data_IF_761738433051
#
_entry.id   IF_761738433051
#
_cell.length_a   1.000
_cell.length_b   1.000
_cell.length_c   1.000
_cell.angle_alpha   90.00
_cell.angle_beta   90.00
_cell.angle_gamma   90.00
#
_symmetry.space_group_name_H-M   'P 1'
#
loop_
_entity.id
_entity.type
_entity.pdbx_description
1 polymer ?
#
# COMPACT_ATOMS: atom_id res chain seq x y z
N UNK A 1 44.76 42.79 -9.66
CA UNK A 1 44.66 41.48 -10.58
C UNK A 1 43.39 40.64 -9.77
N UNK A 2 42.19 40.94 -10.46
CA UNK A 2 40.89 40.59 -9.81
C UNK A 2 40.79 39.50 -10.85
N UNK A 3 40.80 37.80 -10.19
CA UNK A 3 41.01 36.42 -10.99
C UNK A 3 39.15 36.88 -11.31
N UNK A 4 39.12 36.89 -11.91
CA UNK A 4 37.54 36.09 -12.66
C UNK A 4 37.27 34.93 -12.04
N UNK A 5 36.77 34.53 -10.83
CA UNK A 5 36.18 33.26 -10.00
C UNK A 5 35.21 32.67 -11.08
N UNK A 6 35.15 31.47 -11.20
CA UNK A 6 34.75 31.00 -12.48
C UNK A 6 33.01 30.45 -12.15
N UNK A 7 32.59 30.81 -11.93
CA UNK A 7 30.85 30.56 -11.35
C UNK A 7 30.35 29.42 -12.31
N UNK A 8 31.20 29.05 -13.08
CA UNK A 8 30.94 28.11 -14.50
C UNK A 8 30.73 27.02 -14.08
N UNK A 9 29.81 26.55 -13.03
CA UNK A 9 29.50 24.87 -12.14
C UNK A 9 29.58 24.85 -10.37
N UNK A 10 29.64 26.02 -9.89
CA UNK A 10 29.13 26.24 -8.71
C UNK A 10 27.37 26.20 -8.22
N UNK A 11 26.64 26.01 -9.50
CA UNK A 11 25.22 26.32 -9.38
C UNK A 11 24.94 24.37 -9.42
N UNK A 12 25.90 24.08 -10.42
CA UNK A 12 25.74 21.93 -11.18
C UNK A 12 25.82 21.15 -9.51
N UNK A 13 27.12 22.18 -8.73
CA UNK A 13 27.71 21.14 -7.30
C UNK A 13 26.63 21.50 -6.37
N UNK A 14 26.03 22.94 -6.29
CA UNK A 14 24.89 23.19 -4.71
C UNK A 14 23.89 22.00 -5.77
N UNK A 15 23.15 22.01 -6.95
CA UNK A 15 22.19 21.57 -7.35
C UNK A 15 22.46 19.63 -6.69
N UNK A 16 23.73 18.98 -7.09
CA UNK A 16 24.22 17.63 -6.64
C UNK A 16 24.23 17.43 -5.04
N UNK A 17 24.01 18.42 -4.58
CA UNK A 17 23.77 17.89 -3.06
C UNK A 17 22.13 17.92 -2.84
N UNK A 18 21.26 18.58 -3.72
CA UNK A 18 20.28 18.76 -3.26
C UNK A 18 19.49 16.84 -3.54
N UNK A 19 20.40 16.78 -4.92
CA UNK A 19 19.70 15.31 -5.64
C UNK A 19 19.79 14.16 -4.33
N UNK A 20 20.45 14.07 -3.37
CA UNK A 20 19.92 12.66 -2.36
C UNK A 20 18.81 13.51 -1.68
N UNK A 21 18.42 14.25 -1.09
CA UNK A 21 17.24 14.73 -0.45
C UNK A 21 15.58 14.36 -1.36
N UNK A 22 16.44 15.11 -2.45
CA UNK A 22 15.28 14.69 -3.82
C UNK A 22 14.75 12.69 -3.68
N UNK A 23 15.75 12.39 -4.10
CA UNK A 23 15.64 10.85 -4.30
C UNK A 23 14.85 10.47 -2.88
N UNK A 24 15.06 10.74 -1.61
CA UNK A 24 14.55 10.35 -0.52
C UNK A 24 12.83 10.59 -0.25
N UNK A 25 12.48 12.27 -0.82
CA UNK A 25 11.70 12.35 -0.67
C UNK A 25 10.30 11.70 -2.06
N UNK A 26 11.33 11.56 -2.88
CA UNK A 26 10.78 10.80 -4.28
C UNK A 26 10.28 9.37 -4.06
N UNK A 27 11.27 8.37 -2.93
CA UNK A 27 10.97 6.97 -2.13
C UNK A 27 10.00 7.55 -1.72
N UNK A 28 9.68 8.33 -0.58
CA UNK A 28 8.30 8.44 0.60
C UNK A 28 7.22 8.99 -0.71
N UNK A 29 7.25 9.64 -1.26
CA UNK A 29 6.18 9.73 -2.10
C UNK A 29 5.27 8.41 -2.84
N UNK A 30 6.38 7.82 -3.35
CA UNK A 30 6.16 6.70 -4.31
C UNK A 30 5.99 5.33 -2.78
N UNK A 31 6.26 5.12 -1.71
CA UNK A 31 5.99 4.33 -0.75
C UNK A 31 4.21 4.70 -0.28
N UNK A 32 3.77 6.02 -0.34
CA UNK A 32 2.90 6.06 -0.11
C UNK A 32 1.72 5.92 -1.12
N UNK A 33 2.15 5.77 -2.31
CA UNK A 33 1.72 5.73 -3.38
C UNK A 33 0.88 4.15 -3.24
N UNK A 34 1.72 3.53 -3.46
CA UNK A 34 1.84 1.75 -2.83
C UNK A 34 1.00 1.39 -1.95
N UNK A 35 1.38 2.11 -0.98
CA UNK A 35 0.20 2.00 0.58
C UNK A 35 -1.34 2.16 0.24
N UNK A 36 -1.28 3.24 -0.27
CA UNK A 36 -2.68 3.75 -0.77
C UNK A 36 -3.40 2.45 -2.38
N UNK A 37 -2.30 2.05 -2.93
CA UNK A 37 -3.50 0.81 -3.40
C UNK A 37 -3.63 0.26 -2.80
N UNK A 38 -2.57 -0.81 -2.08
CA UNK A 38 -2.83 -1.61 -1.54
C UNK A 38 -4.18 -1.32 -0.08
N UNK A 39 -4.37 -0.22 0.30
CA UNK A 39 -5.58 0.49 0.84
C UNK A 39 -6.75 -0.09 0.08
N UNK A 40 -6.96 0.40 -1.31
CA UNK A 40 -7.55 0.14 -2.27
C UNK A 40 -8.07 -1.41 -2.23
N UNK A 41 -7.11 -1.92 -2.54
CA UNK A 41 -7.24 -3.50 -2.31
C UNK A 41 -8.09 -4.12 -1.58
N UNK A 42 -7.55 -3.59 -0.30
CA UNK A 42 -7.94 -4.37 0.83
C UNK A 42 -9.58 -4.02 0.98
N UNK A 43 -9.64 -2.85 0.81
CA UNK A 43 -11.40 -2.62 0.89
C UNK A 43 -12.44 -3.22 -0.04
N UNK A 44 -11.56 -3.41 -1.09
CA UNK A 44 -12.50 -3.90 -2.57
C UNK A 44 -12.32 -5.81 -1.93
N UNK A 45 -11.50 -6.01 -1.43
CA UNK A 45 -11.63 -7.63 -0.84
C UNK A 45 -12.71 -7.95 0.36
N UNK A 46 -12.60 -6.94 1.25
CA UNK A 46 -13.51 -6.77 2.06
C UNK A 46 -14.82 -6.64 1.27
N UNK A 47 -15.03 -5.90 0.94
CA UNK A 47 -16.27 -5.85 0.50
C UNK A 47 -17.24 -7.15 -0.25
N UNK A 48 -15.70 -7.79 -1.52
CA UNK A 48 -16.60 -9.15 -1.98
C UNK A 48 -16.57 -10.20 -0.67
N UNK A 49 -15.53 -10.03 -0.03
CA UNK A 49 -15.88 -10.68 1.32
C UNK A 49 -17.21 -11.09 2.00
N UNK A 50 -17.44 -9.67 2.28
CA UNK A 50 -18.81 -9.33 2.81
C UNK A 50 -20.02 -10.06 2.04
N UNK A 51 -20.07 -9.65 0.87
CA UNK A 51 -21.45 -10.23 0.06
C UNK A 51 -20.97 -11.63 -0.38
N UNK A 52 -19.91 -12.13 -0.24
CA UNK A 52 -19.84 -13.91 -0.51
C UNK A 52 -20.57 -14.25 0.86
N UNK A 53 -19.91 -13.40 2.11
CA UNK A 53 -21.05 -13.94 3.57
C UNK A 53 -22.20 -14.22 3.53
N UNK A 54 -22.58 -12.34 3.10
CA UNK A 54 -23.81 -12.65 2.89
C UNK A 54 -25.01 -13.60 1.61
N UNK A 55 -24.05 -14.43 0.87
CA UNK A 55 -24.34 -15.29 0.20
C UNK A 55 -24.59 -16.57 0.61
N UNK A 56 -24.25 -16.50 2.02
CA UNK A 56 -24.17 -18.06 2.82
C UNK A 56 -22.72 -19.19 2.00
N UNK A 57 -21.94 -17.98 1.13
CA UNK A 57 -20.44 -18.82 0.34
C UNK A 57 -19.42 -18.42 1.37
N UNK A 58 -18.32 -18.89 1.62
CA UNK A 58 -17.22 -18.88 1.87
C UNK A 58 -16.33 -17.28 1.70
N UNK A 59 -16.18 -16.38 2.55
CA UNK A 59 -15.59 -15.08 2.43
C UNK A 59 -14.30 -15.07 2.01
N UNK A 60 -13.31 -16.04 1.99
CA UNK A 60 -12.22 -16.39 1.25
C UNK A 60 -12.36 -16.94 0.03
N UNK A 61 -13.49 -17.46 -0.55
CA UNK A 61 -12.95 -17.48 -2.01
C UNK A 61 -13.68 -16.22 -2.78
N UNK A 62 -15.07 -15.52 -1.72
CA UNK A 62 -15.28 -14.70 -3.16
C UNK A 62 -13.74 -13.52 -2.76
N UNK A 63 -13.51 -13.21 -1.72
CA UNK A 63 -11.82 -12.38 -1.17
C UNK A 63 -10.77 -13.06 -2.37
N UNK A 64 -10.38 -14.31 -3.02
CA UNK A 64 -9.86 -14.34 -3.92
C UNK A 64 -9.46 -14.56 -5.12
N UNK A 65 -11.27 -14.00 -5.54
CA UNK A 65 -11.44 -13.65 -7.20
C UNK A 65 -11.48 -12.22 -7.13
N UNK A 66 -11.20 -11.75 -6.11
CA UNK A 66 -11.49 -10.34 -6.02
C UNK A 66 -9.57 -9.28 -6.42
N UNK A 67 -8.76 -10.28 -5.81
CA UNK A 67 -7.65 -10.27 -5.56
C UNK A 67 -6.48 -11.12 -6.55
N UNK A 68 -5.43 -9.69 -6.92
CA UNK A 68 -4.76 -10.71 -7.78
C UNK A 68 -3.75 -12.08 -6.74
N UNK A 69 -3.58 -13.54 -7.58
CA UNK A 69 -3.38 -14.71 -6.81
C UNK A 69 -1.97 -14.51 -5.79
N UNK A 70 -1.37 -13.54 -6.50
CA UNK A 70 0.31 -13.37 -5.65
C UNK A 70 -0.29 -12.41 -4.13
N UNK A 71 -1.36 -11.62 -4.31
CA UNK A 71 -1.59 -10.79 -2.90
C UNK A 71 -2.66 -11.73 -2.01
N UNK A 72 -3.11 -12.19 -2.76
CA UNK A 72 -4.45 -13.09 -2.30
C UNK A 72 -3.76 -14.61 -0.82
N UNK A 73 -2.84 -14.77 -1.41
CA UNK A 73 -1.94 -15.62 -0.91
C UNK A 73 -1.40 -15.01 0.75
N UNK A 74 -0.84 -14.06 0.42
CA UNK A 74 -0.10 -12.89 1.98
C UNK A 74 -1.52 -12.34 2.33
N UNK A 75 -2.47 -12.34 1.93
CA UNK A 75 -3.56 -11.59 2.75
C UNK A 75 -3.94 -12.37 4.07
N UNK A 76 -4.37 -12.19 4.98
CA UNK A 76 -5.01 -12.20 6.29
C UNK A 76 -6.54 -11.79 6.17
N UNK A 77 -7.41 -12.93 6.27
CA UNK A 77 -8.35 -12.44 6.59
C UNK A 77 -9.34 -13.11 8.11
N UNK A 78 -9.90 -12.00 8.83
CA UNK A 78 -10.87 -12.45 9.82
C UNK A 78 -12.52 -11.93 9.47
N UNK A 79 -13.48 -13.26 9.51
CA UNK A 79 -14.65 -12.79 9.41
C UNK A 79 -15.18 -13.23 10.67
N UNK A 80 -15.65 -11.97 11.62
CA UNK A 80 -17.05 -12.37 12.48
C UNK A 80 -17.93 -11.25 12.78
N UNK A 81 -18.69 -11.89 13.22
CA UNK A 81 -20.08 -10.88 14.20
C UNK A 81 -20.30 -10.11 12.67
N UNK A 82 -21.17 -10.69 11.49
CA UNK A 82 -21.37 -9.66 10.09
C UNK A 82 -19.97 -8.78 9.95
N UNK A 83 -18.72 -8.73 10.05
CA UNK A 83 -17.74 -7.86 9.88
C UNK A 83 -16.76 -9.02 9.27
N UNK A 84 -16.11 -8.67 7.85
CA UNK A 84 -15.10 -8.62 7.14
C UNK A 84 -14.05 -8.31 7.28
N UNK A 85 -12.60 -8.26 8.06
CA UNK A 85 -11.55 -7.31 7.98
C UNK A 85 -10.39 -8.48 7.01
N UNK A 86 -9.95 -7.81 6.05
CA UNK A 86 -8.87 -8.01 5.08
C UNK A 86 -7.82 -7.02 5.67
N UNK A 87 -6.55 -7.77 5.57
CA UNK A 87 -4.87 -7.00 6.17
C UNK A 87 -4.21 -7.72 5.40
N UNK A 88 -3.74 -6.43 4.51
CA UNK A 88 -2.46 -6.98 3.30
C UNK A 88 -1.25 -6.52 3.64
N UNK A 89 0.10 -7.16 3.83
CA UNK A 89 1.24 -6.97 4.08
C UNK A 89 1.65 -5.78 2.83
N UNK A 90 2.13 -4.65 2.93
CA UNK A 90 3.12 -3.98 2.89
C UNK A 90 4.65 -4.30 2.35
N UNK A 91 5.12 -5.29 1.54
CA UNK A 91 6.21 -5.57 1.11
C UNK A 91 7.01 -4.43 0.01
N UNK A 92 7.22 -3.07 0.59
CA UNK A 92 7.94 -2.36 -0.06
C UNK A 92 9.60 -2.76 -0.19
N UNK A 93 9.72 -2.58 -1.57
CA UNK A 93 11.40 -3.32 -1.93
C UNK A 93 12.18 -2.35 -1.22
N UNK A 94 13.51 -3.18 -0.74
CA UNK A 94 14.67 -2.75 -0.16
C UNK A 94 14.48 -2.79 1.30
N UNK A 95 13.73 -2.45 2.22
CA UNK A 95 13.85 -2.34 3.45
C UNK A 95 12.48 -3.53 3.90
N UNK A 96 12.74 -4.57 4.10
CA UNK A 96 11.50 -5.63 4.28
C UNK A 96 10.55 -5.53 5.43
N UNK A 97 11.08 -4.53 6.33
CA UNK A 97 10.74 -5.15 7.84
C UNK A 97 9.86 -3.51 8.82
N UNK A 98 10.07 -2.21 7.87
CA UNK A 98 9.59 -1.32 8.88
C UNK A 98 8.39 -0.70 8.91
N UNK A 99 7.70 -1.25 7.64
CA UNK A 99 6.40 -0.53 6.98
C UNK A 99 5.22 -1.10 6.92
N UNK A 100 4.76 -1.96 7.55
CA UNK A 100 3.78 -2.95 8.75
C UNK A 100 2.33 -3.25 7.70
N UNK A 101 1.48 -3.37 8.30
CA UNK A 101 0.28 -3.99 7.64
C UNK A 101 -0.56 -2.73 7.61
N UNK A 102 -1.29 -3.37 6.17
CA UNK A 102 -2.52 -2.38 5.88
C UNK A 102 -3.82 -3.29 5.97
N UNK A 103 -4.68 -2.83 6.81
CA UNK A 103 -6.04 -3.43 7.41
C UNK A 103 -7.43 -2.41 6.57
N UNK A 104 -8.17 -3.42 6.20
CA UNK A 104 -9.54 -2.81 5.63
C UNK A 104 -10.58 -3.40 5.90
N UNK A 105 -12.07 -2.81 6.72
CA UNK A 105 -12.70 -3.73 6.98
C UNK A 105 -14.03 -3.38 6.61
N UNK A 106 -15.11 -4.60 5.91
CA UNK A 106 -16.15 -3.80 5.59
C UNK A 106 -17.29 -4.56 6.13
N UNK A 107 -18.39 -4.12 7.06
CA UNK A 107 -19.43 -5.09 7.50
C UNK A 107 -20.48 -5.19 6.61
N UNK A 108 -21.35 -6.26 7.08
CA UNK A 108 -23.03 -6.63 6.19
C UNK A 108 -24.01 -7.02 7.61
N UNK A 109 -25.11 -6.53 7.29
CA UNK A 109 -26.37 -6.61 8.52
C UNK A 109 -26.10 -8.12 8.42
N UNK A 110 -26.66 -8.58 9.61
CA UNK A 110 -26.96 -10.10 9.51
C UNK A 110 -28.73 -9.74 9.45
N UNK A 111 -29.07 -10.66 8.26
CA UNK A 111 -30.94 -10.66 8.02
C UNK A 111 -31.12 -11.96 8.48
N UNK A 112 -31.76 -11.00 10.02
CA UNK A 112 -32.78 -12.30 10.74
C UNK A 112 -34.00 -12.32 10.41
#
# INVERSE_FOLDING_TARGET
>A
MEWGKTDSGQATVEFLLAVPLIVVLGWGVWEVSLAGRTAELAGVAARAGARAAALGKSPREGIAGALPTSVAKSASVVARDGRVTVSIPISAGGLRSILGTVEASAGFPAQR
#
